data_IF_411337950582
#
_entry.id   IF_411337950582
#
_cell.length_a   1.000
_cell.length_b   1.000
_cell.length_c   1.000
_cell.angle_alpha   90.00
_cell.angle_beta   90.00
_cell.angle_gamma   90.00
#
_symmetry.space_group_name_H-M   'P 1'
#
loop_
_entity.id
_entity.type
_entity.pdbx_description
1 polymer ?
#
# COMPACT_ATOMS: atom_id res chain seq x y z
N UNK A 1 -28.61 -7.44 -10.78
CA UNK A 1 -28.00 -8.55 -11.04
C UNK A 1 -26.74 -8.23 -11.98
N UNK A 2 -26.68 -7.07 -12.60
CA UNK A 2 -25.90 -7.12 -13.73
C UNK A 2 -24.52 -6.53 -13.45
N UNK A 3 -24.52 -5.27 -12.22
CA UNK A 3 -24.05 -4.38 -11.82
C UNK A 3 -22.79 -4.72 -10.64
N UNK A 4 -23.47 -6.32 -10.39
CA UNK A 4 -22.56 -7.26 -9.18
C UNK A 4 -21.44 -7.77 -10.12
N UNK A 5 -22.14 -8.19 -10.95
CA UNK A 5 -21.19 -9.19 -12.03
C UNK A 5 -20.02 -8.50 -12.36
N UNK A 6 -20.65 -6.70 -12.42
CA UNK A 6 -19.48 -6.27 -13.18
C UNK A 6 -18.06 -5.35 -12.20
N UNK A 7 -18.96 -5.25 -11.14
CA UNK A 7 -18.19 -4.98 -10.14
C UNK A 7 -17.05 -6.00 -9.52
N UNK A 8 -17.67 -7.35 -9.42
CA UNK A 8 -16.56 -8.41 -9.05
C UNK A 8 -15.47 -8.68 -9.91
N UNK A 9 -16.26 -8.28 -11.45
CA UNK A 9 -14.84 -8.83 -12.42
C UNK A 9 -14.26 -7.46 -12.24
N UNK A 10 -14.05 -6.42 -12.16
CA UNK A 10 -13.26 -5.07 -11.69
C UNK A 10 -12.06 -5.74 -10.32
N UNK A 11 -12.92 -5.86 -9.81
CA UNK A 11 -12.25 -6.53 -7.77
C UNK A 11 -11.20 -7.77 -8.60
N UNK A 12 -11.79 -9.00 -9.21
CA UNK A 12 -10.90 -10.22 -9.57
C UNK A 12 -9.62 -9.37 -10.17
N UNK A 13 -9.97 -8.93 -11.20
CA UNK A 13 -8.51 -8.08 -12.28
C UNK A 13 -7.76 -7.76 -10.94
N UNK A 14 -8.51 -6.98 -10.35
CA UNK A 14 -7.52 -6.40 -9.06
C UNK A 14 -6.03 -7.16 -8.59
N UNK A 15 -7.34 -8.04 -7.66
CA UNK A 15 -6.38 -9.16 -6.97
C UNK A 15 -6.24 -10.35 -7.39
N UNK A 16 -6.40 -10.34 -8.48
CA UNK A 16 -6.12 -11.82 -9.37
C UNK A 16 -6.22 -11.75 -10.56
N UNK A 17 -4.78 -10.89 -11.01
CA UNK A 17 -4.79 -10.73 -12.20
C UNK A 17 -3.98 -12.18 -13.36
N UNK A 18 -3.93 -12.67 -14.46
CA UNK A 18 -3.87 -13.38 -14.44
C UNK A 18 -2.22 -12.99 -15.59
N UNK A 19 -2.10 -11.89 -15.87
CA UNK A 19 -0.84 -11.51 -16.44
C UNK A 19 -0.43 -10.82 -16.00
N UNK A 20 0.66 -9.62 -16.19
CA UNK A 20 1.15 -8.59 -16.12
C UNK A 20 1.98 -8.38 -15.12
N UNK A 21 2.91 -7.37 -14.67
CA UNK A 21 2.86 -7.02 -13.48
C UNK A 21 1.93 -7.24 -12.12
N UNK A 22 3.07 -7.53 -10.76
CA UNK A 22 1.84 -7.44 -10.00
C UNK A 22 1.29 -5.51 -9.36
N UNK A 23 -0.37 -6.16 -9.21
CA UNK A 23 -1.19 -5.36 -8.74
C UNK A 23 -1.17 -5.26 -7.65
N UNK A 24 -1.40 -3.51 -7.29
CA UNK A 24 -1.08 -2.82 -5.81
C UNK A 24 -2.42 -4.32 -4.92
N UNK A 25 -3.92 -4.25 -5.52
CA UNK A 25 -4.33 -5.13 -4.90
C UNK A 25 -4.43 -6.46 -4.72
N UNK A 26 -3.78 -6.82 -5.31
CA UNK A 26 -2.61 -8.44 -5.13
C UNK A 26 -1.86 -8.86 -3.92
N UNK A 27 -0.98 -7.42 -4.33
CA UNK A 27 -0.05 -7.30 -2.86
C UNK A 27 -0.95 -7.60 -1.79
N UNK A 28 -1.78 -6.36 -1.07
CA UNK A 28 -2.37 -6.40 -0.04
C UNK A 28 -3.04 -7.31 -0.05
N UNK A 29 -4.26 -8.10 -0.67
CA UNK A 29 -5.03 -9.10 -0.40
C UNK A 29 -4.03 -10.35 -0.09
N UNK A 30 -2.71 -10.62 -0.54
CA UNK A 30 -1.46 -11.40 -0.68
C UNK A 30 -0.95 -11.35 1.22
N UNK A 31 -0.95 -10.27 1.42
CA UNK A 31 -0.51 -10.13 2.73
C UNK A 31 -1.59 -9.99 3.94
N UNK A 32 -2.95 -9.56 3.69
CA UNK A 32 -3.82 -9.31 4.30
C UNK A 32 -4.17 -10.66 5.01
N UNK A 33 -4.19 -11.77 3.70
CA UNK A 33 -4.04 -13.51 4.04
C UNK A 33 -3.55 -14.20 4.66
N UNK A 34 -2.10 -13.62 4.35
CA UNK A 34 -0.69 -13.96 5.48
C UNK A 34 -0.68 -13.62 6.67
N UNK A 35 -1.61 -12.68 7.04
CA UNK A 35 -1.53 -12.11 8.40
C UNK A 35 -3.05 -12.91 9.25
N UNK A 36 -3.73 -13.47 8.26
CA UNK A 36 -5.04 -13.88 8.53
C UNK A 36 -5.74 -13.11 8.93
N UNK A 37 -6.09 -11.93 8.11
CA UNK A 37 -6.66 -10.62 8.54
C UNK A 37 -6.87 -10.04 9.93
N UNK A 38 -5.72 -10.61 10.50
CA UNK A 38 -6.01 -9.78 12.14
C UNK A 38 -4.54 -8.74 12.40
N UNK A 39 -3.60 -8.48 11.33
CA UNK A 39 -2.63 -7.03 11.77
C UNK A 39 -3.52 -5.36 11.73
N UNK A 40 -2.96 -4.85 12.91
CA UNK A 40 -3.17 -3.72 12.30
C UNK A 40 -2.93 -3.10 11.08
N UNK A 41 -3.84 -2.49 10.07
CA UNK A 41 -3.37 -2.02 8.59
C UNK A 41 -3.11 -0.46 9.27
N UNK A 42 -2.01 0.11 8.75
CA UNK A 42 -1.63 1.32 8.45
C UNK A 42 -1.34 2.05 7.46
N UNK A 43 -1.84 2.39 6.69
CA UNK A 43 -1.82 3.55 5.17
C UNK A 43 -1.36 4.88 5.57
N UNK A 44 -0.72 4.68 4.25
CA UNK A 44 -0.44 6.32 4.16
C UNK A 44 -1.01 6.83 3.21
N UNK A 45 -1.18 7.80 2.45
CA UNK A 45 -2.21 8.26 1.53
C UNK A 45 -1.56 7.93 0.03
N UNK A 46 -2.81 7.46 -0.69
CA UNK A 46 -2.64 7.16 -2.46
C UNK A 46 -3.60 6.11 -2.90
N UNK A 47 -2.64 5.71 -3.84
CA UNK A 47 -3.43 4.81 -4.27
C UNK A 47 -3.53 3.28 -3.17
N UNK A 48 -2.72 3.37 -2.86
CA UNK A 48 -1.98 2.10 -2.09
C UNK A 48 -3.09 2.28 -0.84
N UNK A 49 -3.49 3.51 -0.52
CA UNK A 49 -4.48 3.16 0.58
C UNK A 49 -5.98 2.55 0.60
N UNK A 50 -6.34 3.48 -0.98
CA UNK A 50 -7.57 2.60 -1.34
C UNK A 50 -7.75 1.53 -1.82
N UNK A 51 -6.95 0.79 -2.48
CA UNK A 51 -6.49 -0.64 -2.19
C UNK A 51 -6.35 -1.22 -1.13
N UNK A 52 -5.71 -0.86 -0.15
CA UNK A 52 -5.78 -1.29 1.44
C UNK A 52 -6.86 -1.63 2.11
N UNK A 53 -7.76 -0.26 1.76
CA UNK A 53 -9.25 -0.08 2.47
C UNK A 53 -10.26 -1.40 2.06
N UNK A 54 -9.60 -1.61 0.74
CA UNK A 54 -10.54 -2.28 0.12
C UNK A 54 -10.23 -3.92 0.57
N UNK A 55 -9.43 -4.11 -0.22
CA UNK A 55 -8.74 -5.86 -0.14
C UNK A 55 -8.11 -5.91 1.41
N UNK A 56 -8.16 -5.21 2.26
CA UNK A 56 -7.47 -5.95 3.44
C UNK A 56 -8.52 -6.13 4.62
N UNK A 57 -8.77 -7.28 5.16
CA UNK A 57 -9.72 -7.59 5.90
C UNK A 57 -9.46 -7.80 7.36
N UNK A 58 -10.72 -7.40 8.09
CA UNK A 58 -10.36 -7.25 9.73
C UNK A 58 -11.16 -8.31 10.61
N UNK A 59 -10.63 -8.92 11.57
CA UNK A 59 -11.17 -9.52 12.83
C UNK A 59 -11.19 -9.16 14.09
N UNK A 60 -10.58 -8.01 14.29
CA UNK A 60 -11.15 -7.25 15.28
C UNK A 60 -11.44 -5.87 14.66
N UNK A 61 -12.09 -5.07 16.17
CA UNK A 61 -12.15 -3.35 16.49
C UNK A 61 -10.50 -2.98 15.95
N UNK A 62 -10.53 -1.94 15.74
CA UNK A 62 -9.29 -0.89 16.01
C UNK A 62 -8.45 -0.95 15.93
N UNK A 63 -8.26 -1.78 14.01
CA UNK A 63 -7.52 -2.59 13.41
C UNK A 63 -7.06 -1.42 12.31
N UNK A 64 -7.68 -0.25 11.92
CA UNK A 64 -7.59 0.66 10.62
C UNK A 64 -6.40 1.94 11.78
N UNK A 65 -5.42 2.20 11.39
CA UNK A 65 -5.15 3.48 11.51
C UNK A 65 -4.60 4.38 10.08
N UNK A 66 -5.52 5.26 9.85
CA UNK A 66 -5.43 5.80 8.36
C UNK A 66 -5.82 7.65 8.58
N UNK A 67 -4.82 8.35 7.31
CA UNK A 67 -5.53 9.75 7.52
C UNK A 67 -6.39 9.75 6.79
N UNK A 68 -7.84 9.77 7.10
CA UNK A 68 -8.80 9.72 6.14
C UNK A 68 -9.30 10.68 5.80
N UNK A 69 -9.45 12.04 7.19
CA UNK A 69 -9.91 13.27 7.20
C UNK A 69 -9.41 14.36 6.05
N UNK A 70 -7.91 14.60 6.04
CA UNK A 70 -7.29 15.04 5.71
C UNK A 70 -6.65 14.84 4.32
N UNK A 71 -6.24 13.95 4.43
CA UNK A 71 -5.38 13.05 3.37
C UNK A 71 -3.64 13.49 3.31
N UNK A 72 -2.82 13.34 4.56
CA UNK A 72 -1.90 13.88 4.50
C UNK A 72 -0.90 12.98 4.19
N UNK A 73 -0.06 12.58 3.00
CA UNK A 73 0.98 12.34 2.40
C UNK A 73 2.20 12.33 3.43
N UNK A 74 2.81 11.14 4.07
CA UNK A 74 4.09 10.86 4.74
C UNK A 74 3.39 10.16 6.06
N UNK A 75 1.91 10.61 6.61
CA UNK A 75 1.53 10.03 7.84
C UNK A 75 1.71 8.73 8.14
N UNK A 76 2.11 7.88 7.67
CA UNK A 76 1.77 6.01 7.74
C UNK A 76 3.08 5.68 8.12
N UNK A 77 4.26 5.97 8.12
CA UNK A 77 5.49 5.79 8.89
C UNK A 77 5.48 5.48 10.42
N UNK A 78 5.14 7.33 10.46
CA UNK A 78 5.58 7.55 11.68
C UNK A 78 4.14 7.05 12.37
N UNK A 79 2.94 6.96 12.09
CA UNK A 79 1.34 6.45 12.65
C UNK A 79 1.80 4.76 12.77
N UNK A 80 2.67 4.19 12.26
CA UNK A 80 2.93 3.20 12.50
C UNK A 80 3.65 2.85 13.49
N UNK A 81 4.59 3.49 13.56
CA UNK A 81 6.02 3.50 14.88
C UNK A 81 4.43 3.38 16.11
N UNK A 82 3.86 4.80 15.74
CA UNK A 82 3.01 5.07 17.41
C UNK A 82 1.86 3.90 17.28
N UNK A 83 1.25 3.24 16.26
CA UNK A 83 0.50 2.57 16.55
C UNK A 83 0.91 0.70 16.73
N UNK A 84 2.01 0.38 16.51
CA UNK A 84 3.45 -0.57 17.09
C UNK A 84 3.38 -0.58 18.92
N UNK A 85 3.83 0.67 19.47
CA UNK A 85 4.16 1.24 20.44
C UNK A 85 2.85 1.21 21.44
N UNK A 86 1.74 1.62 20.51
CA UNK A 86 0.35 1.27 21.61
C UNK A 86 -0.29 0.07 21.27
N UNK A 87 0.21 -0.66 20.49
CA UNK A 87 -0.10 -2.19 20.64
C UNK A 87 1.09 -3.47 20.21
N UNK A 88 1.90 -3.59 21.38
CA UNK A 88 3.19 -4.27 21.43
C UNK A 88 2.49 -5.60 20.81
N UNK A 89 1.44 -6.44 21.10
CA UNK A 89 1.54 -7.43 21.32
C UNK A 89 0.81 -8.15 19.71
N UNK A 90 0.62 -6.90 18.98
CA UNK A 90 0.12 -7.21 17.98
C UNK A 90 0.69 -6.88 16.36
N UNK A 91 0.57 -7.56 15.40
CA UNK A 91 1.04 -7.33 14.23
C UNK A 91 0.98 -5.84 13.91
N UNK A 92 1.78 -5.20 13.09
CA UNK A 92 1.40 -3.48 12.26
C UNK A 92 1.83 -3.87 11.12
N UNK A 93 1.02 -4.13 9.98
CA UNK A 93 1.26 -3.67 8.34
C UNK A 93 1.27 -2.05 7.76
N UNK A 94 2.16 -1.35 7.77
CA UNK A 94 2.45 -0.37 6.78
C UNK A 94 2.02 -0.69 5.46
N UNK A 95 1.26 0.23 4.90
CA UNK A 95 1.28 0.24 3.16
C UNK A 95 1.40 1.55 2.78
N UNK A 96 2.30 1.47 2.46
CA UNK A 96 2.86 2.99 1.58
C UNK A 96 3.06 3.04 0.09
N UNK A 97 2.78 4.32 -0.37
CA UNK A 97 3.39 4.10 -1.68
C UNK A 97 4.79 4.92 -1.97
N UNK A 98 5.73 5.11 -2.48
CA UNK A 98 6.77 5.36 -2.70
C UNK A 98 6.85 6.67 -2.46
N UNK A 99 6.36 7.82 -2.98
CA UNK A 99 6.06 8.47 -2.70
C UNK A 99 5.82 9.44 -2.03
N UNK A 100 5.06 8.84 -1.43
CA UNK A 100 4.70 8.85 0.63
C UNK A 100 5.80 8.79 1.46
N UNK A 101 6.12 7.23 1.47
CA UNK A 101 7.05 6.91 2.29
C UNK A 101 8.40 8.07 2.16
N UNK A 102 8.65 8.27 1.19
CA UNK A 102 9.87 9.96 0.81
C UNK A 102 9.69 10.52 1.86
N UNK A 103 8.30 11.22 1.81
CA UNK A 103 8.34 12.04 2.88
C UNK A 103 8.27 12.28 4.30
N UNK A 104 8.42 11.46 5.14
CA UNK A 104 9.04 10.81 6.15
C UNK A 104 9.79 9.88 6.42
N UNK A 105 10.69 9.24 5.17
CA UNK A 105 11.67 8.40 5.36
C UNK A 105 12.93 8.74 6.72
N UNK A 106 12.85 9.89 7.16
CA UNK A 106 13.78 10.12 8.23
C UNK A 106 13.69 9.15 9.60
N UNK A 107 12.06 8.81 9.68
CA UNK A 107 11.35 8.19 11.28
C UNK A 107 11.83 6.55 11.15
N UNK A 108 12.49 6.26 9.77
CA UNK A 108 13.56 5.16 9.66
C UNK A 108 14.60 4.90 10.95
N UNK A 109 15.63 6.55 11.10
CA UNK A 109 15.81 6.03 11.98
C UNK A 109 14.97 6.14 13.51
N UNK A 110 14.00 6.91 13.67
CA UNK A 110 13.07 6.44 14.81
C UNK A 110 12.82 4.88 15.30
N UNK A 111 12.68 4.13 13.78
CA UNK A 111 12.21 2.52 14.04
C UNK A 111 14.05 1.75 14.58
N UNK A 112 15.12 2.12 14.04
CA UNK A 112 16.13 1.83 14.69
C UNK A 112 16.40 2.13 16.32
N UNK A 113 16.52 3.14 16.48
CA UNK A 113 16.63 4.07 17.94
C UNK A 113 15.50 2.99 19.20
N UNK A 114 14.17 3.11 18.41
CA UNK A 114 13.15 2.50 19.60
C UNK A 114 13.61 1.21 19.22
N UNK A 115 13.54 0.41 18.59
CA UNK A 115 13.54 -1.20 17.96
C UNK A 115 12.23 -2.00 17.79
N UNK A 116 11.35 -0.59 17.22
CA UNK A 116 9.81 -1.16 16.86
C UNK A 116 9.44 -1.59 15.94
N UNK A 117 8.91 -3.21 15.80
CA UNK A 117 8.91 -4.19 15.00
C UNK A 117 7.59 -3.78 14.22
N UNK A 118 8.14 -3.24 12.88
CA UNK A 118 6.68 -2.21 12.10
C UNK A 118 7.11 -3.57 10.56
N UNK A 119 6.11 -3.71 10.00
CA UNK A 119 6.26 -4.18 8.74
C UNK A 119 5.32 -3.29 7.74
N UNK A 120 6.81 -2.68 7.03
CA UNK A 120 6.65 -2.08 5.87
C UNK A 120 6.35 -2.45 4.28
N UNK A 121 5.32 -2.43 3.81
CA UNK A 121 4.80 -2.74 2.48
C UNK A 121 4.38 -1.61 1.72
N UNK A 122 5.91 -1.43 0.73
CA UNK A 122 6.33 -0.05 0.09
C UNK A 122 5.99 -1.01 -1.28
N UNK A 123 4.63 -0.08 -1.66
CA UNK A 123 3.89 -0.58 -3.39
C UNK A 123 4.58 0.63 -3.89
N UNK A 124 5.69 0.10 -4.35
CA UNK A 124 7.01 1.12 -5.41
C UNK A 124 6.25 0.49 -7.19
N UNK A 125 5.39 1.93 -7.05
CA UNK A 125 4.93 2.24 -8.61
C UNK A 125 6.11 3.37 -9.69
N UNK A 126 6.36 3.92 -9.02
CA UNK A 126 6.90 5.39 -9.48
C UNK A 126 6.29 6.53 -9.77
N UNK A 127 5.41 6.78 -9.19
CA UNK A 127 4.45 7.62 -9.82
C UNK A 127 3.59 7.74 -8.22
N UNK A 128 3.07 9.32 -8.20
CA UNK A 128 2.50 9.60 -7.78
C UNK A 128 1.10 9.32 -8.23
N UNK A 129 0.66 8.25 -7.80
CA UNK A 129 -0.40 7.45 -8.39
C UNK A 129 -1.79 7.83 -8.84
N UNK A 130 -2.47 8.46 -7.44
CA UNK A 130 -3.52 9.34 -7.25
C UNK A 130 -3.36 10.46 -7.92
N UNK A 131 -2.48 11.12 -7.99
CA UNK A 131 -2.28 12.36 -8.83
C UNK A 131 -2.75 12.12 -10.46
N UNK A 132 -1.35 10.95 -10.89
CA UNK A 132 -1.35 10.53 -12.31
C UNK A 132 -3.30 10.25 -12.56
N UNK A 133 -3.63 9.39 -11.78
CA UNK A 133 -4.40 8.86 -11.72
C UNK A 133 -6.19 9.91 -12.41
N UNK A 134 -6.31 11.23 -11.51
CA UNK A 134 -6.80 12.08 -11.95
C UNK A 134 -6.75 12.91 -13.24
N UNK A 135 -5.22 13.16 -13.55
CA UNK A 135 -4.90 13.98 -14.40
C UNK A 135 -4.98 12.90 -16.28
N UNK A 136 -5.09 12.00 -15.75
CA UNK A 136 -5.46 10.32 -16.95
C UNK A 136 -7.14 10.84 -17.06
N UNK A 137 -7.51 10.98 -15.89
CA UNK A 137 -9.30 10.85 -15.90
C UNK A 137 -10.17 12.22 -16.30
N UNK A 138 -9.48 13.41 -15.45
CA UNK A 138 -10.36 14.43 -15.59
C UNK A 138 -9.70 15.34 -16.04
N UNK A 139 -8.00 15.64 -17.10
CA UNK A 139 -7.40 16.29 -17.61
C UNK A 139 -6.59 15.86 -18.52
N UNK A 140 -7.22 15.49 -20.08
CA UNK A 140 -7.17 14.61 -20.91
C UNK A 140 -5.24 14.01 -21.35
N UNK A 141 -5.59 13.38 -19.95
CA UNK A 141 -4.22 12.85 -19.97
C UNK A 141 -2.47 13.55 -20.01
N UNK A 142 -3.04 14.65 -19.39
CA UNK A 142 -2.04 15.75 -19.20
C UNK A 142 -1.46 15.37 -18.25
N UNK A 143 -0.39 14.57 -18.29
CA UNK A 143 0.48 14.25 -17.53
C UNK A 143 1.75 15.52 -16.96
N UNK A 144 1.73 15.68 -15.12
CA UNK A 144 2.88 16.67 -15.00
C UNK A 144 3.36 16.41 -13.74
N UNK A 145 4.33 16.43 -13.83
CA UNK A 145 5.08 16.22 -12.34
C UNK A 145 4.63 14.72 -11.32
N UNK A 146 4.20 13.39 -12.50
CA UNK A 146 3.74 12.45 -11.70
C UNK A 146 4.81 11.47 -11.44
N UNK A 147 5.66 11.19 -12.00
CA UNK A 147 6.33 10.14 -12.44
C UNK A 147 7.43 10.53 -11.56
N UNK A 148 8.12 9.35 -10.57
CA UNK A 148 9.34 9.67 -9.30
C UNK A 148 10.37 8.78 -9.81
N UNK A 149 11.57 9.66 -10.00
CA UNK A 149 13.10 8.60 -9.68
C UNK A 149 13.35 8.34 -8.28
N UNK A 150 12.81 7.35 -8.06
CA UNK A 150 13.16 6.88 -6.68
C UNK A 150 14.07 6.27 -6.24
N UNK A 151 15.12 6.91 -4.96
CA UNK A 151 16.25 6.12 -4.32
C UNK A 151 16.46 4.55 -4.27
N UNK A 152 17.56 4.28 -4.11
CA UNK A 152 17.66 2.44 -3.73
C UNK A 152 16.78 2.79 -2.37
N UNK A 153 16.19 2.00 -1.87
CA UNK A 153 15.03 2.00 -0.68
C UNK A 153 15.94 0.96 -0.13
N UNK A 154 16.36 -0.34 -0.35
CA UNK A 154 17.16 -1.31 0.25
C UNK A 154 18.70 -0.65 0.92
N UNK A 155 19.14 -0.08 -0.08
CA UNK A 155 20.35 0.86 0.52
C UNK A 155 20.04 1.81 1.76
N UNK A 156 18.90 2.31 1.63
CA UNK A 156 17.90 2.96 2.93
C UNK A 156 17.70 2.42 3.99
N UNK A 157 17.30 1.22 3.69
CA UNK A 157 17.35 0.52 4.66
C UNK A 157 17.93 -0.66 5.58
N UNK A 158 19.03 -0.99 4.76
CA UNK A 158 19.98 -1.52 5.43
C UNK A 158 20.78 -0.39 6.33
N UNK A 159 21.14 0.98 5.71
CA UNK A 159 21.33 1.95 6.12
C UNK A 159 21.14 2.35 8.01
N UNK A 160 19.61 1.89 7.78
CA UNK A 160 18.58 1.86 9.40
C UNK A 160 18.63 0.65 9.96
N UNK A 161 19.27 -0.38 9.60
CA UNK A 161 19.41 -1.63 10.11
C UNK A 161 17.80 -2.59 9.89
N UNK A 162 17.06 -2.22 8.95
CA UNK A 162 16.01 -2.69 8.79
C UNK A 162 16.32 -4.03 7.62
N UNK A 163 15.65 -4.84 8.16
CA UNK A 163 15.65 -5.74 6.76
C UNK A 163 14.81 -5.55 5.58
N UNK A 164 15.18 -5.85 4.76
CA UNK A 164 14.57 -5.67 3.22
C UNK A 164 14.79 -6.90 2.20
N UNK A 165 13.55 -6.69 1.16
CA UNK A 165 13.64 -7.20 0.17
C UNK A 165 12.76 -6.72 -0.88
N UNK A 166 13.54 -7.03 -1.79
CA UNK A 166 12.70 -5.88 -3.33
C UNK A 166 11.85 -7.45 -4.14
N UNK A 167 10.08 -7.23 -4.75
CA UNK A 167 9.74 -7.75 -5.43
C UNK A 167 9.04 -7.34 -6.46
N UNK A 168 9.64 -8.22 -7.82
CA UNK A 168 9.51 -7.91 -8.80
C UNK A 168 8.61 -8.79 -9.46
N UNK A 169 8.41 -10.21 -9.40
CA UNK A 169 7.65 -10.91 -10.09
C UNK A 169 6.62 -11.46 -9.08
N UNK A 170 5.82 -11.71 -9.62
CA UNK A 170 4.43 -12.25 -8.80
C UNK A 170 4.76 -14.09 -8.39
N UNK A 171 5.27 -14.48 -8.76
CA UNK A 171 5.86 -16.02 -7.80
C UNK A 171 6.72 -15.73 -6.68
N UNK A 172 7.40 -14.67 -6.36
CA UNK A 172 8.02 -14.44 -5.30
C UNK A 172 7.27 -13.78 -3.77
N UNK A 173 6.32 -13.38 -4.42
CA UNK A 173 5.78 -12.61 -3.56
C UNK A 173 5.39 -13.24 -2.53
N UNK A 174 4.91 -14.43 -2.08
CA UNK A 174 4.38 -15.41 -1.44
C UNK A 174 5.54 -15.88 -0.56
N UNK A 175 6.85 -15.87 -0.71
CA UNK A 175 8.02 -16.34 -0.10
C UNK A 175 8.00 -15.25 0.84
N UNK A 176 8.26 -14.14 0.06
CA UNK A 176 8.96 -12.57 0.10
C UNK A 176 7.82 -12.08 1.43
N UNK A 177 6.65 -12.48 1.57
CA UNK A 177 5.59 -11.90 2.76
C UNK A 177 6.02 -13.34 3.82
N UNK A 178 6.56 -14.43 3.43
CA UNK A 178 6.49 -15.55 4.62
C UNK A 178 8.24 -15.06 5.53
N UNK A 179 8.34 -14.36 4.66
CA UNK A 179 10.17 -14.06 5.30
C UNK A 179 9.71 -12.63 6.05
N UNK A 180 9.17 -11.54 5.53
CA UNK A 180 8.56 -10.75 6.56
C UNK A 180 8.04 -10.76 7.99
N UNK A 181 6.97 -12.14 7.83
CA UNK A 181 6.29 -12.86 8.86
C UNK A 181 7.28 -13.54 9.80
N UNK A 182 8.59 -14.04 9.30
CA UNK A 182 9.24 -14.65 10.18
C UNK A 182 9.79 -13.62 10.89
N UNK A 183 10.89 -12.72 10.28
CA UNK A 183 11.36 -11.81 10.69
C UNK A 183 10.81 -10.70 12.27
N UNK A 184 11.56 -11.02 13.33
CA UNK A 184 11.04 -10.12 14.70
C UNK A 184 11.36 -9.02 14.68
N UNK A 185 12.16 -8.28 13.69
CA UNK A 185 11.58 -6.85 14.00
C UNK A 185 11.61 -6.35 13.15
N UNK A 186 11.87 -5.24 12.73
CA UNK A 186 11.31 -4.01 11.41
C UNK A 186 11.33 -4.95 10.07
N UNK A 187 10.75 -4.72 9.63
CA UNK A 187 11.34 -4.99 7.62
C UNK A 187 10.19 -4.39 6.84
N UNK A 188 11.59 -3.91 5.54
CA UNK A 188 11.14 -3.23 4.36
C UNK A 188 10.78 -4.37 3.22
N UNK A 189 9.48 -4.60 2.71
CA UNK A 189 9.03 -5.31 1.58
C UNK A 189 9.02 -4.42 0.61
N UNK A 190 9.30 -3.83 -0.55
CA UNK A 190 9.20 -3.61 -1.68
C UNK A 190 8.72 -4.20 -2.78
N UNK A 191 7.55 -3.84 -3.08
CA UNK A 191 7.09 -4.74 -4.02
C UNK A 191 6.69 -4.00 -5.30
N UNK A 192 7.36 -4.31 -6.55
CA UNK A 192 6.99 -3.43 -7.78
C UNK A 192 5.95 -3.39 -8.24
N UNK A 193 5.23 -2.92 -8.66
CA UNK A 193 3.67 -2.87 -8.74
C UNK A 193 3.26 -1.90 -10.26
N UNK A 194 2.58 -2.60 -10.70
CA UNK A 194 1.99 -2.24 -12.34
C UNK A 194 1.83 -0.31 -12.11
N UNK A 195 2.60 0.31 -12.65
CA UNK A 195 2.50 2.08 -12.85
C UNK A 195 1.41 2.96 -13.28
N UNK A 196 0.89 1.93 -14.17
CA UNK A 196 -0.42 2.78 -15.03
C UNK A 196 -1.59 2.08 -14.28
N UNK A 197 -1.78 1.18 -13.24
CA UNK A 197 -3.22 0.49 -12.58
C UNK A 197 -3.85 1.99 -12.15
N UNK A 198 -5.24 2.03 -12.49
CA UNK A 198 -5.92 3.24 -12.06
C UNK A 198 -7.06 2.37 -10.84
N UNK A 199 -7.09 2.95 -10.07
CA UNK A 199 -7.93 2.14 -8.51
C UNK A 199 -9.35 2.56 -9.19
N UNK A 200 -10.25 1.39 -9.88
CA UNK A 200 -11.80 1.21 -10.00
C UNK A 200 -12.19 0.19 -9.17
N UNK A 201 -13.51 0.27 -8.91
CA UNK A 201 -14.69 0.90 -9.06
C UNK A 201 -14.23 2.45 -8.32
N UNK A 202 -14.82 3.37 -8.74
CA UNK A 202 -14.79 4.91 -8.31
C UNK A 202 -15.74 5.70 -8.86
N UNK A 203 -16.39 6.49 -7.65
CA UNK A 203 -17.51 7.50 -7.99
C UNK A 203 -16.48 8.80 -7.79
N UNK A 204 -16.79 9.73 -8.87
CA UNK A 204 -16.14 11.05 -9.56
C UNK A 204 -16.55 11.85 -8.04
N UNK A 205 -16.02 12.91 -7.02
CA UNK A 205 -15.85 13.69 -6.65
C UNK A 205 -17.32 14.41 -6.68
N UNK A 206 -18.59 15.00 -6.13
CA UNK A 206 -19.33 15.54 -6.58
C UNK A 206 -20.15 14.86 -7.43
N UNK A 207 -20.29 13.64 -7.36
CA UNK A 207 -21.15 12.88 -8.64
C UNK A 207 -22.13 11.69 -7.66
N UNK A 208 -23.24 11.34 -8.14
CA UNK A 208 -24.18 10.54 -7.55
C UNK A 208 -23.25 9.29 -7.71
N UNK A 209 -23.93 8.04 -6.40
CA UNK A 209 -23.31 6.77 -6.57
C UNK A 209 -23.54 6.34 -7.95
N UNK A 210 -24.73 6.59 -8.34
CA UNK A 210 -25.32 5.24 -10.14
C UNK A 210 -24.06 6.30 -11.02
N UNK A 211 -23.47 7.13 -10.63
CA UNK A 211 -22.11 7.64 -11.63
C UNK A 211 -20.92 6.56 -11.41
N UNK A 212 -20.90 5.78 -10.99
CA UNK A 212 -19.71 5.05 -10.14
C UNK A 212 -18.82 4.27 -11.88
N UNK A 213 -18.01 4.80 -11.77
CA UNK A 213 -16.86 4.10 -12.93
C UNK A 213 -16.24 2.66 -12.66
N UNK A 214 -16.09 2.04 -13.62
CA UNK A 214 -15.59 0.72 -13.28
C UNK A 214 -14.44 0.53 -14.43
N UNK A 215 -14.16 1.30 -14.94
CA UNK A 215 -12.90 1.72 -15.60
C UNK A 215 -12.37 3.01 -16.21
#
# INVERSE_FOLDING_TARGET
MLFRSEYEAVIRKAVHPAEGRIRMGEAVAAVARAYRNDAVLVTDVGQQQMNAARYFGFRRTRSVVTSGGLGTMGFGLPAAIGAKLGAPDREVCLFAGDGGLQMTIQELGTIFQSQVAVKIVLLNNSFLGMVRQWQELFYDRRHSFTELANPDFGLIARGNGIAYRCVERRGELSEAIAEMQACQSAYLLEVRVEGEDNVFPMVPAGAPVAAIRLE
#
